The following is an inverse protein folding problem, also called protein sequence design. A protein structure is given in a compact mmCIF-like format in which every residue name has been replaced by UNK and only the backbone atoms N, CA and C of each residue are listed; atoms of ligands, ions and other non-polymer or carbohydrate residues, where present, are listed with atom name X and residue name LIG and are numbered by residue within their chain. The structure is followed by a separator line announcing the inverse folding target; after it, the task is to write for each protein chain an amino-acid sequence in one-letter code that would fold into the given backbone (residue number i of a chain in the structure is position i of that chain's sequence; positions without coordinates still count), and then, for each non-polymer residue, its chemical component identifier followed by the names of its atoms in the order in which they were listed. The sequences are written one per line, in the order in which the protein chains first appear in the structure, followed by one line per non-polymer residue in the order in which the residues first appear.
data_IF_448063222282
#
_entry.id   IF_448063222282
#
_cell.length_a   1.000
_cell.length_b   1.000
_cell.length_c   1.000
_cell.angle_alpha   90.00
_cell.angle_beta   90.00
_cell.angle_gamma   90.00
#
_symmetry.space_group_name_H-M   'P 1'
#
loop_
_entity.id
_entity.type
_entity.pdbx_description
1 polymer ?
#
# COMPACT_ATOMS: atom_id res chain seq x y z
N UNK A 1 -34.08 -20.97 23.00
CA UNK A 1 -34.15 -22.54 22.48
C UNK A 1 -32.45 -22.62 22.47
N UNK A 2 -32.12 -22.89 23.27
CA UNK A 2 -30.61 -23.84 23.51
C UNK A 2 -30.69 -24.91 22.84
N UNK A 3 -29.01 -24.77 22.11
CA UNK A 3 -28.12 -25.94 21.72
C UNK A 3 -26.55 -25.73 22.17
N UNK A 4 -26.60 -26.22 23.36
CA UNK A 4 -25.07 -27.64 23.90
C UNK A 4 -24.30 -26.94 23.55
N UNK A 5 -23.53 -26.71 25.00
CA UNK A 5 -21.79 -26.59 24.84
C UNK A 5 -22.15 -28.04 25.04
N UNK A 6 -20.63 -28.74 24.08
CA UNK A 6 -20.32 -30.24 24.64
C UNK A 6 -18.47 -30.08 24.60
N UNK A 7 -18.63 -30.70 25.09
CA UNK A 7 -16.65 -30.28 25.93
C UNK A 7 -15.55 -30.99 24.99
N UNK A 8 -14.35 -30.44 24.81
CA UNK A 8 -13.31 -30.54 24.08
C UNK A 8 -12.51 -31.47 24.91
N UNK A 9 -11.70 -32.59 24.52
CA UNK A 9 -11.08 -33.36 25.55
C UNK A 9 -9.81 -32.56 25.85
N UNK A 10 -9.99 -32.39 27.45
CA UNK A 10 -8.49 -31.89 27.53
C UNK A 10 -7.02 -33.24 27.55
N UNK A 11 -6.49 -32.65 26.84
CA UNK A 11 -5.03 -33.41 26.56
C UNK A 11 -3.90 -32.57 27.45
N UNK A 12 -3.78 -33.35 28.58
CA UNK A 12 -2.36 -32.67 29.38
C UNK A 12 -1.26 -32.95 29.35
N UNK A 13 -0.18 -31.91 28.32
CA UNK A 13 0.78 -31.93 28.55
C UNK A 13 1.42 -30.98 29.16
N UNK A 14 2.24 -31.30 30.31
CA UNK A 14 3.26 -30.56 31.04
C UNK A 14 3.10 -28.83 30.51
N UNK A 15 3.08 -27.83 31.43
CA UNK A 15 2.94 -26.26 31.81
C UNK A 15 2.15 -25.78 30.45
N UNK A 16 0.83 -25.35 30.46
CA UNK A 16 -0.43 -24.55 30.22
C UNK A 16 -1.20 -24.62 29.48
N UNK A 17 -2.28 -24.69 29.79
CA UNK A 17 -3.66 -24.82 28.93
C UNK A 17 -3.76 -23.55 27.77
N UNK A 18 -3.11 -24.34 26.73
CA UNK A 18 -3.13 -23.68 25.59
C UNK A 18 -4.48 -24.16 24.57
N UNK A 19 -5.68 -23.25 24.98
CA UNK A 19 -6.63 -23.36 24.00
C UNK A 19 -6.50 -22.64 22.93
N UNK A 20 -6.26 -24.09 22.51
CA UNK A 20 -6.77 -23.93 20.73
C UNK A 20 -8.16 -22.61 20.50
N UNK A 21 -7.68 -21.57 20.59
CA UNK A 21 -8.75 -20.13 19.52
C UNK A 21 -9.05 -20.86 18.45
N UNK A 22 -9.80 -21.95 17.86
CA UNK A 22 -10.59 -21.97 16.56
C UNK A 22 -10.61 -20.89 15.96
N UNK A 23 -9.75 -20.37 14.96
CA UNK A 23 -9.28 -18.96 14.33
C UNK A 23 -10.63 -18.98 12.86
N UNK A 24 -12.29 -18.99 13.97
CA UNK A 24 -13.01 -18.34 13.18
C UNK A 24 -13.32 -17.11 12.21
N UNK A 25 -12.69 -17.09 11.17
CA UNK A 25 -12.79 -15.88 10.44
C UNK A 25 -14.67 -15.38 9.86
N UNK A 26 -14.71 -14.17 10.65
CA UNK A 26 -16.21 -13.57 10.07
C UNK A 26 -15.56 -12.56 9.16
N UNK A 27 -16.73 -12.48 8.13
CA UNK A 27 -16.89 -11.29 7.20
C UNK A 27 -16.13 -10.04 7.66
N UNK A 28 -16.88 -9.41 8.96
CA UNK A 28 -16.12 -8.35 9.21
C UNK A 28 -14.70 -8.29 9.51
N UNK A 29 -13.91 -9.23 9.73
CA UNK A 29 -12.80 -9.32 9.86
C UNK A 29 -12.35 -9.26 8.48
N UNK A 30 -12.40 -9.87 7.59
CA UNK A 30 -11.58 -9.58 6.07
C UNK A 30 -12.04 -8.21 6.10
N UNK A 31 -13.29 -7.15 6.26
CA UNK A 31 -13.69 -6.01 5.88
C UNK A 31 -12.70 -4.66 7.03
N UNK A 32 -12.34 -5.58 7.64
CA UNK A 32 -11.26 -5.04 8.67
C UNK A 32 -10.12 -4.33 8.41
N UNK A 33 -9.46 -5.84 7.66
CA UNK A 33 -8.23 -6.18 7.02
C UNK A 33 -8.25 -5.00 5.72
N UNK A 34 -8.98 -5.27 5.00
CA UNK A 34 -9.10 -4.26 3.62
C UNK A 34 -9.60 -3.20 3.54
N UNK A 35 -9.94 -2.68 5.23
CA UNK A 35 -10.00 -0.87 5.57
C UNK A 35 -8.71 -0.65 6.57
N UNK A 36 -8.02 -1.49 6.68
CA UNK A 36 -6.72 -1.32 7.59
C UNK A 36 -5.58 -0.57 6.34
N UNK A 37 -5.74 -1.73 5.45
CA UNK A 37 -4.73 -1.52 3.97
C UNK A 37 -4.90 -0.20 3.49
N UNK A 38 -6.31 0.31 3.40
CA UNK A 38 -7.21 1.47 2.53
C UNK A 38 -6.36 2.74 3.20
N UNK A 39 -6.69 2.50 4.64
CA UNK A 39 -6.20 3.71 5.88
C UNK A 39 -4.68 3.89 5.83
N UNK A 40 -3.92 2.70 5.74
CA UNK A 40 -2.85 2.83 5.52
C UNK A 40 -1.75 3.50 4.19
N UNK A 41 -2.73 2.98 2.90
CA UNK A 41 -2.15 3.80 1.91
C UNK A 41 -2.85 5.51 2.36
N UNK A 42 -3.82 6.00 2.60
CA UNK A 42 -3.98 7.59 2.80
C UNK A 42 -3.20 7.81 3.64
N UNK A 43 -2.63 7.31 4.58
CA UNK A 43 -1.62 7.95 5.98
C UNK A 43 0.07 8.24 4.94
N UNK A 44 -0.04 7.34 4.26
CA UNK A 44 1.81 7.55 2.90
C UNK A 44 1.28 8.84 2.54
N UNK A 45 -0.06 9.10 1.59
CA UNK A 45 -0.25 10.17 0.49
C UNK A 45 -0.22 11.11 1.91
N UNK A 46 -0.82 10.89 2.77
CA UNK A 46 -0.95 12.57 4.00
C UNK A 46 0.31 12.65 4.44
N UNK A 47 1.25 12.09 5.03
CA UNK A 47 1.91 12.07 5.35
C UNK A 47 3.31 12.76 4.22
N UNK A 48 3.35 11.84 3.30
CA UNK A 48 4.24 12.68 2.11
C UNK A 48 3.94 13.87 1.77
N UNK A 49 2.27 14.29 1.60
CA UNK A 49 2.28 15.71 1.20
C UNK A 49 2.72 17.04 2.56
N UNK A 50 2.56 16.75 3.65
CA UNK A 50 3.01 16.94 5.23
C UNK A 50 4.67 17.50 5.11
N UNK A 51 5.02 16.23 4.68
CA UNK A 51 6.98 16.30 4.55
C UNK A 51 7.30 17.64 5.24
N UNK A 52 7.41 18.30 4.56
CA UNK A 52 8.34 19.48 4.56
C UNK A 52 8.23 20.29 6.13
N UNK A 53 6.80 20.22 6.83
CA UNK A 53 6.40 20.15 8.08
C UNK A 53 6.74 19.91 9.07
N UNK A 54 6.87 18.23 8.95
CA UNK A 54 7.52 17.32 10.03
C UNK A 54 8.61 17.08 9.94
N UNK A 55 9.56 17.37 8.77
CA UNK A 55 10.68 16.82 8.94
C UNK A 55 11.87 17.89 9.52
N UNK A 56 11.65 18.89 10.22
CA UNK A 56 12.54 19.88 10.61
C UNK A 56 13.75 19.67 11.86
N UNK A 57 14.00 18.16 12.52
CA UNK A 57 15.33 18.19 12.74
C UNK A 57 15.54 16.77 12.76
N UNK A 58 16.87 16.43 13.46
CA UNK A 58 17.02 14.62 13.45
C UNK A 58 16.15 13.50 13.77
N UNK A 59 15.84 14.16 14.95
CA UNK A 59 15.20 12.85 15.72
C UNK A 59 13.59 13.11 15.38
N UNK A 60 12.73 14.14 14.22
CA UNK A 60 11.64 13.70 13.85
C UNK A 60 11.53 13.23 12.56
N UNK A 61 12.84 13.44 11.85
CA UNK A 61 13.29 12.65 10.50
C UNK A 61 13.14 11.48 11.04
N UNK A 62 14.05 10.37 11.81
CA UNK A 62 14.13 9.44 12.46
C UNK A 62 12.49 8.95 12.60
N UNK A 63 12.07 9.41 13.32
CA UNK A 63 10.50 9.28 13.73
C UNK A 63 9.29 8.97 12.49
N UNK A 64 9.23 10.01 11.58
CA UNK A 64 8.91 10.13 10.54
C UNK A 64 8.87 9.20 9.63
N UNK A 65 10.55 8.58 9.52
CA UNK A 65 10.64 7.20 8.52
C UNK A 65 10.70 6.07 9.28
N UNK A 66 10.55 5.76 10.39
CA UNK A 66 10.46 4.81 11.55
C UNK A 66 8.76 4.34 10.93
N UNK A 67 7.91 5.91 11.12
CA UNK A 67 6.28 5.44 10.53
C UNK A 67 6.29 5.15 9.34
N UNK A 68 6.78 6.10 8.19
CA UNK A 68 6.63 5.36 7.15
C UNK A 68 6.87 4.03 6.56
N UNK A 69 8.02 3.29 7.32
CA UNK A 69 8.23 1.97 7.17
C UNK A 69 7.25 1.44 7.75
N UNK A 70 7.01 1.23 8.87
CA UNK A 70 5.80 0.38 9.59
C UNK A 70 4.46 0.63 8.56
N UNK A 71 4.01 1.96 8.09
CA UNK A 71 2.95 1.60 7.05
C UNK A 71 3.28 0.78 5.97
N UNK A 72 4.12 1.59 5.03
CA UNK A 72 4.81 0.31 3.61
C UNK A 72 4.61 -0.97 4.75
N UNK A 73 5.27 -1.43 5.73
CA UNK A 73 5.46 -3.09 5.86
C UNK A 73 3.68 -3.74 6.35
N UNK A 74 2.77 -2.51 6.72
CA UNK A 74 1.85 -3.37 6.65
C UNK A 74 0.66 -3.34 5.36
N UNK A 75 1.23 -2.19 4.46
CA UNK A 75 0.71 -2.50 3.21
C UNK A 75 1.65 -3.63 1.96
N UNK A 76 2.72 -3.74 2.38
CA UNK A 76 3.08 -4.81 1.67
C UNK A 76 3.47 -6.33 1.90
N UNK A 77 3.20 -6.63 3.38
CA UNK A 77 2.55 -7.93 3.92
C UNK A 77 0.91 -8.36 3.21
N UNK A 78 0.34 -6.89 3.24
CA UNK A 78 -1.00 -7.33 2.39
C UNK A 78 -1.49 -7.58 1.20
N UNK A 79 0.17 -7.08 0.44
CA UNK A 79 0.03 -7.52 -1.59
C UNK A 79 0.63 -9.14 -1.49
N UNK A 80 1.66 -8.80 -0.48
CA UNK A 80 1.93 -10.01 -0.79
C UNK A 80 1.17 -11.54 -0.43
N UNK A 81 0.76 -11.47 0.68
CA UNK A 81 0.11 -12.53 1.31
C UNK A 81 -1.65 -12.84 0.59
N UNK A 82 -1.73 -11.58 0.22
CA UNK A 82 -3.45 -11.70 -0.45
C UNK A 82 -3.48 -10.66 -1.82
N UNK A 83 -2.81 -11.58 -2.65
CA UNK A 83 -2.09 -10.44 -3.93
C UNK A 83 -3.76 -10.12 -4.85
N UNK A 84 -4.77 -11.20 -5.08
CA UNK A 84 -5.83 -10.93 -5.69
C UNK A 84 -6.99 -9.74 -4.90
N UNK A 85 -6.94 -9.87 -3.59
CA UNK A 85 -7.45 -8.85 -2.80
C UNK A 85 -7.27 -7.54 -3.30
N UNK A 86 -6.02 -7.26 -3.28
CA UNK A 86 -5.27 -6.27 -3.36
C UNK A 86 -5.13 -5.66 -4.95
N UNK A 87 -5.66 -5.86 -5.74
CA UNK A 87 -5.93 -6.04 -7.09
C UNK A 87 -7.44 -5.11 -6.97
N UNK A 88 -8.47 -6.20 -6.22
CA UNK A 88 -9.33 -5.80 -6.00
C UNK A 88 -9.74 -4.45 -5.33
N UNK A 89 -8.87 -4.66 -4.19
CA UNK A 89 -8.87 -3.14 -3.24
C UNK A 89 -8.13 -1.86 -4.39
N UNK A 90 -7.56 -1.91 -4.98
CA UNK A 90 -6.86 -1.49 -6.06
C UNK A 90 -7.94 -0.67 -7.44
N UNK A 91 -8.56 -1.62 -7.73
CA UNK A 91 -10.04 -0.94 -8.95
C UNK A 91 -11.33 -0.73 -7.98
N UNK A 92 -11.05 -0.80 -6.20
CA UNK A 92 -12.03 -0.18 -5.81
C UNK A 92 -11.74 1.34 -5.46
N UNK A 93 -10.60 1.15 -4.67
CA UNK A 93 -10.32 2.46 -4.06
C UNK A 93 -9.25 3.17 -4.39
N UNK A 94 -8.50 3.22 -5.68
CA UNK A 94 -7.32 3.59 -5.88
C UNK A 94 -6.31 3.70 -5.03
N UNK A 95 -5.77 2.36 -4.58
CA UNK A 95 -4.63 2.39 -3.87
C UNK A 95 -3.25 2.60 -4.53
N UNK A 96 -3.35 1.95 -5.84
CA UNK A 96 -1.95 2.68 -6.64
C UNK A 96 -1.80 4.22 -7.00
N UNK A 97 -2.85 4.98 -7.03
CA UNK A 97 -2.16 6.76 -7.05
C UNK A 97 -2.72 7.09 -5.43
N UNK A 98 -2.72 6.20 -4.87
CA UNK A 98 -2.44 7.15 -3.22
C UNK A 98 -0.96 6.44 -3.15
N UNK A 99 -0.23 5.75 -3.22
CA UNK A 99 1.16 4.77 -3.06
C UNK A 99 1.78 5.59 -4.30
N UNK A 100 1.49 5.89 -5.13
CA UNK A 100 2.12 7.56 -5.93
C UNK A 100 2.36 8.75 -5.35
N UNK A 101 0.78 9.14 -4.75
CA UNK A 101 1.40 10.44 -4.36
C UNK A 101 2.16 10.29 -2.45
N UNK A 102 2.07 8.76 -2.16
CA UNK A 102 2.67 8.56 -1.14
C UNK A 102 4.49 8.49 -1.42
N UNK A 103 4.74 8.86 -2.68
CA UNK A 103 6.53 8.08 -2.79
C UNK A 103 6.86 6.91 -2.64
N UNK A 104 5.90 6.01 -2.66
CA UNK A 104 6.29 4.56 -1.92
C UNK A 104 7.08 3.86 -3.34
N UNK A 105 7.91 4.18 -4.09
CA UNK A 105 8.54 3.72 -5.22
C UNK A 105 8.80 2.14 -5.21
N UNK A 106 9.44 2.00 -3.55
CA UNK A 106 9.83 0.33 -3.50
C UNK A 106 8.64 -0.48 -3.89
N UNK A 107 7.61 0.11 -2.69
CA UNK A 107 6.62 -0.83 -2.67
C UNK A 107 5.62 -1.05 -4.14
N UNK A 108 5.54 0.20 -4.92
CA UNK A 108 5.23 -0.03 -6.24
C UNK A 108 5.78 -0.96 -7.20
N UNK A 109 7.15 -0.74 -6.77
CA UNK A 109 7.83 -1.77 -7.50
C UNK A 109 7.68 -2.96 -7.19
N UNK A 110 7.39 -3.58 -5.97
CA UNK A 110 7.31 -4.88 -5.36
C UNK A 110 6.06 -5.48 -5.62
N UNK A 111 4.86 -4.53 -6.21
CA UNK A 111 3.13 -5.04 -6.27
C UNK A 111 3.43 -5.05 -7.95
N UNK A 112 4.07 -4.44 -8.81
CA UNK A 112 4.30 -4.65 -10.51
C UNK A 112 4.92 -5.57 -10.53
N UNK A 113 6.20 -6.09 -9.95
CA UNK A 113 7.21 -6.92 -10.33
C UNK A 113 7.15 -8.07 -9.68
N UNK A 114 6.82 -7.91 -8.41
CA UNK A 114 7.03 -9.05 -7.61
C UNK A 114 8.76 -8.84 -6.59
N UNK A 115 9.14 -9.19 -6.06
CA UNK A 115 10.21 -9.06 -4.88
C UNK A 115 11.26 -9.98 -6.13
N UNK A 116 12.42 -9.72 -6.41
CA UNK A 116 13.55 -9.60 -6.88
C UNK A 116 14.25 -10.44 -6.11
N UNK A 117 13.80 -11.51 -5.58
CA UNK A 117 14.65 -12.67 -4.76
C UNK A 117 16.32 -12.65 -5.01
N UNK A 118 16.97 -11.88 -4.71
CA UNK A 118 18.92 -12.49 -4.91
C UNK A 118 18.97 -14.16 -4.65
N UNK A 119 18.53 -14.65 -5.89
CA UNK A 119 18.86 -15.99 -6.09
C UNK A 119 20.48 -15.84 -6.16
N UNK A 120 21.33 -15.27 -5.26
CA UNK A 120 22.94 -15.37 -5.58
C UNK A 120 23.02 -16.87 -5.49
N UNK A 121 22.66 -17.76 -6.37
CA UNK A 121 23.38 -19.04 -6.29
C UNK A 121 23.07 -19.31 -7.63
N UNK A 122 23.82 -18.96 -8.44
CA UNK A 122 24.40 -19.72 -9.69
C UNK A 122 24.04 -20.39 -11.09
N UNK A 123 22.94 -19.93 -10.89
CA UNK A 123 21.96 -20.31 -11.85
C UNK A 123 21.26 -19.14 -12.45
N UNK A 124 21.27 -18.59 -13.85
CA UNK A 124 21.03 -17.36 -14.34
C UNK A 124 19.75 -18.16 -15.16
N UNK A 125 18.93 -19.11 -14.28
CA UNK A 125 17.77 -19.15 -15.13
C UNK A 125 17.07 -17.71 -15.37
N UNK A 126 17.00 -16.87 -15.88
CA UNK A 126 16.08 -15.80 -16.80
C UNK A 126 15.10 -15.93 -16.15
N UNK A 127 14.75 -15.23 -14.79
CA UNK A 127 13.36 -14.81 -14.28
C UNK A 127 12.47 -14.18 -15.15
N UNK A 128 11.50 -15.11 -15.84
CA UNK A 128 10.33 -14.33 -16.64
C UNK A 128 10.02 -13.34 -16.05
N UNK A 129 9.89 -12.08 -16.48
CA UNK A 129 9.26 -11.07 -15.99
C UNK A 129 8.06 -11.10 -15.62
N UNK A 130 7.23 -11.47 -14.71
CA UNK A 130 5.71 -11.74 -14.54
C UNK A 130 5.05 -10.60 -14.11
N UNK A 131 4.84 -9.83 -14.84
CA UNK A 131 3.79 -9.01 -14.08
C UNK A 131 2.84 -9.32 -13.68
N UNK A 132 2.64 -8.70 -12.13
CA UNK A 132 2.10 -9.64 -10.93
C UNK A 132 0.69 -8.16 -11.06
N UNK A 133 0.68 -7.31 -11.43
CA UNK A 133 0.01 -6.13 -10.74
C UNK A 133 0.04 -5.38 -12.24
N UNK A 134 -1.54 -4.50 -12.24
CA UNK A 134 -1.78 -4.06 -13.60
C UNK A 134 -2.29 -2.66 -13.19
N UNK A 135 -2.03 -1.41 -12.80
CA UNK A 135 -2.61 -0.41 -12.60
C UNK A 135 -3.53 -0.33 -13.43
N UNK A 136 -4.67 0.59 -12.64
CA UNK A 136 -5.97 1.46 -13.35
C UNK A 136 -5.60 2.15 -14.12
N UNK A 137 -6.06 2.20 -15.63
CA UNK A 137 -5.50 3.21 -17.02
C UNK A 137 -6.75 4.30 -16.63
N UNK A 138 -7.93 3.81 -16.21
CA UNK A 138 -9.21 5.04 -16.12
C UNK A 138 -9.76 5.17 -14.86
N UNK A 139 -10.22 6.41 -14.83
CA UNK A 139 -11.13 6.71 -14.01
C UNK A 139 -12.78 5.89 -13.46
N UNK A 140 -13.38 6.19 -12.56
CA UNK A 140 -14.88 5.65 -12.24
C UNK A 140 -15.63 6.81 -12.91
N UNK A 141 -16.74 6.73 -14.10
CA UNK A 141 -17.64 7.60 -14.67
C UNK A 141 -17.73 8.40 -13.18
N UNK A 142 -17.94 9.98 -13.53
CA UNK A 142 -18.12 10.71 -12.71
C UNK A 142 -17.42 11.31 -11.05
N UNK A 143 -16.13 10.77 -11.08
CA UNK A 143 -15.27 11.00 -10.30
C UNK A 143 -13.67 11.50 -11.03
N UNK A 144 -13.91 12.89 -10.24
CA UNK A 144 -12.21 13.14 -10.55
C UNK A 144 -11.04 12.36 -9.86
N UNK A 145 -10.12 12.58 -11.25
CA UNK A 145 -9.13 11.17 -11.46
C UNK A 145 -7.72 12.49 -9.92
N UNK A 146 -7.65 13.25 -10.32
CA UNK A 146 -6.79 14.54 -9.34
C UNK A 146 -8.05 15.31 -8.44
N UNK A 147 -7.39 15.59 -7.29
CA UNK A 147 -7.87 16.57 -6.38
C UNK A 147 -6.92 17.66 -6.67
N UNK A 148 -7.32 19.45 -6.59
CA UNK A 148 -6.69 20.38 -5.96
C UNK A 148 -5.28 20.17 -4.94
N UNK A 149 -5.59 19.58 -4.67
CA UNK A 149 -4.35 19.59 -3.57
C UNK A 149 -3.30 18.09 -3.68
N UNK A 150 -3.99 17.52 -4.77
CA UNK A 150 -2.96 16.09 -4.80
C UNK A 150 -1.59 16.52 -6.00
N UNK A 151 -1.16 17.36 -6.65
CA UNK A 151 -0.45 18.60 -7.48
C UNK A 151 0.43 19.30 -6.90
N UNK A 152 -0.01 19.65 -5.40
CA UNK A 152 0.73 20.90 -4.83
C UNK A 152 1.73 20.21 -4.27
N UNK A 153 3.30 20.55 -4.79
CA UNK A 153 4.52 20.63 -4.47
C UNK A 153 4.70 21.43 -3.35
N UNK A 154 5.52 20.99 -2.11
CA UNK A 154 6.58 21.96 -1.16
C UNK A 154 7.22 22.83 -2.36
N UNK A 155 7.50 22.79 -3.34
CA UNK A 155 8.83 23.80 -3.94
C UNK A 155 7.68 24.65 -5.06
N UNK A 156 7.62 26.04 -5.00
CA UNK A 156 6.68 26.55 -5.42
C UNK A 156 6.98 26.83 -7.04
N UNK A 157 5.84 26.92 -8.00
CA UNK A 157 6.21 26.77 -9.82
C UNK A 157 5.66 25.62 -10.15
N UNK A 158 4.88 25.51 -10.58
CA UNK A 158 4.04 24.79 -11.40
C UNK A 158 2.47 25.09 -11.76
N UNK A 159 2.09 26.23 -12.06
CA UNK A 159 1.12 26.61 -12.82
C UNK A 159 1.09 25.52 -13.61
N UNK A 160 0.44 24.69 -14.17
CA UNK A 160 0.05 24.10 -15.00
C UNK A 160 -0.97 24.47 -15.66
N UNK A 161 -0.78 24.51 -17.04
CA UNK A 161 -1.88 24.97 -18.01
C UNK A 161 -3.00 23.58 -18.24
N UNK A 162 -3.86 23.94 -17.95
CA UNK A 162 -4.89 22.77 -18.16
C UNK A 162 -4.74 21.77 -18.86
N UNK A 163 -4.42 21.85 -20.05
CA UNK A 163 -3.81 20.65 -20.80
C UNK A 163 -2.82 19.12 -20.30
N UNK A 164 -2.04 19.33 -19.09
CA UNK A 164 -0.99 18.60 -18.53
C UNK A 164 -1.52 17.70 -17.38
N UNK A 165 -2.90 17.83 -17.18
CA UNK A 165 -3.23 17.54 -15.74
C UNK A 165 -3.28 15.88 -15.80
N UNK A 166 -2.28 14.86 -15.40
CA UNK A 166 -2.79 13.51 -15.23
C UNK A 166 -4.09 12.60 -15.46
N UNK A 167 -4.79 12.14 -16.21
CA UNK A 167 -5.96 10.75 -15.87
C UNK A 167 -5.89 9.59 -15.55
N UNK A 168 -4.92 9.49 -15.57
CA UNK A 168 -4.67 7.86 -14.93
C UNK A 168 -3.24 7.54 -14.27
N UNK A 169 -3.27 6.62 -13.46
CA UNK A 169 -2.07 6.10 -12.61
C UNK A 169 -0.77 6.35 -13.13
N UNK A 170 -0.52 6.17 -14.58
CA UNK A 170 0.92 6.08 -15.16
C UNK A 170 1.02 7.19 -15.82
N UNK A 171 -0.34 8.32 -15.92
CA UNK A 171 0.18 9.69 -16.00
C UNK A 171 1.06 10.06 -14.92
N UNK A 172 -0.06 10.20 -14.13
CA UNK A 172 0.52 10.74 -12.38
C UNK A 172 2.10 10.29 -12.23
N UNK A 173 2.29 8.84 -12.14
CA UNK A 173 3.50 8.00 -12.23
C UNK A 173 4.79 8.93 -13.03
N UNK A 174 4.65 9.34 -14.09
CA UNK A 174 5.22 10.00 -15.30
C UNK A 174 5.42 11.55 -14.93
N UNK A 175 4.35 12.08 -14.33
CA UNK A 175 4.24 13.36 -13.51
C UNK A 175 5.26 13.74 -13.03
N UNK A 176 4.79 12.83 -12.11
CA UNK A 176 5.90 12.57 -10.45
C UNK A 176 7.00 12.47 -10.78
N UNK A 177 7.79 12.03 -11.90
CA UNK A 177 8.96 11.38 -12.38
C UNK A 177 10.00 12.63 -12.52
N UNK A 178 9.30 13.52 -13.43
CA UNK A 178 9.63 14.81 -14.16
C UNK A 178 9.72 15.90 -13.35
N UNK A 179 8.25 16.30 -12.69
CA UNK A 179 8.91 17.19 -11.29
C UNK A 179 9.75 17.00 -10.43
N UNK A 180 10.41 15.70 -10.14
CA UNK A 180 11.77 15.76 -9.79
C UNK A 180 13.24 16.15 -10.70
N UNK A 181 13.34 15.98 -11.97
CA UNK A 181 14.49 16.20 -12.67
C UNK A 181 14.73 17.75 -12.64
N UNK A 182 13.48 18.50 -12.78
CA UNK A 182 13.46 20.00 -12.71
C UNK A 182 13.81 20.44 -11.59
N UNK A 183 14.89 19.73 -10.84
CA UNK A 183 15.22 20.28 -9.58
C UNK A 183 17.18 19.78 -9.15
#
# INVERSE_FOLDING_TARGET
MERNRKAGKEMEKDGGIMEMKEKVIQRKDIIEKVNAVRRACRALEHLNKRRSFLVTNYIKIHQYEEMIMYIQHIVWRFAKCKPEEFKLLDVRHNVMKKLILGDCNYLIKLILFGDKSNKDNGNEKKEEFVIRHIPRSVSWPGKEFIRDDDLRFNNGSLVLEDNERPENDMELAIYRYKGKLTL
#
